data_IF_238660243719
#
_entry.id   IF_238660243719
#
_cell.length_a   1.000
_cell.length_b   1.000
_cell.length_c   1.000
_cell.angle_alpha   90.00
_cell.angle_beta   90.00
_cell.angle_gamma   90.00
#
_symmetry.space_group_name_H-M   'P 1'
#
loop_
_entity.id
_entity.type
_entity.pdbx_description
1 polymer ?
#
# COMPACT_ATOMS: atom_id res chain seq x y z
N UNK A 1 20.24 -1.40 21.11
CA UNK A 1 19.94 -2.18 20.17
C UNK A 1 19.00 -1.17 19.54
N UNK A 2 18.12 -0.09 20.09
CA UNK A 2 17.62 0.83 19.44
C UNK A 2 17.90 1.44 17.93
N UNK A 3 19.11 2.02 18.34
CA UNK A 3 19.97 2.71 17.08
C UNK A 3 20.29 1.71 15.77
N UNK A 4 20.28 0.08 16.37
CA UNK A 4 21.04 -0.32 15.34
C UNK A 4 19.66 -0.89 14.31
N UNK A 5 18.03 -1.00 14.80
CA UNK A 5 16.70 -1.07 14.33
C UNK A 5 16.36 0.29 13.55
N UNK A 6 16.99 1.36 13.90
CA UNK A 6 16.58 2.50 13.28
C UNK A 6 17.07 2.95 11.97
N UNK A 7 18.19 2.25 12.08
CA UNK A 7 19.02 2.37 10.87
C UNK A 7 18.82 1.82 9.47
N UNK A 8 18.51 0.10 10.00
CA UNK A 8 17.76 -0.46 8.95
C UNK A 8 16.70 -0.90 8.56
N UNK A 9 15.79 0.10 9.73
CA UNK A 9 14.49 0.71 8.59
C UNK A 9 14.75 1.81 7.97
N UNK A 10 15.63 2.78 7.95
CA UNK A 10 15.46 4.16 7.42
C UNK A 10 16.48 3.44 6.16
N UNK A 11 17.18 2.27 5.95
CA UNK A 11 17.62 1.95 4.75
C UNK A 11 16.67 0.76 3.58
N UNK A 12 15.96 0.29 4.44
CA UNK A 12 14.59 -0.43 3.39
C UNK A 12 13.76 0.99 2.79
N UNK A 13 13.49 1.54 4.17
CA UNK A 13 12.09 2.65 3.46
C UNK A 13 12.98 3.73 2.18
N UNK A 14 13.84 3.79 2.08
CA UNK A 14 15.18 4.43 0.89
C UNK A 14 15.39 3.58 -0.45
N UNK A 15 15.44 2.38 -0.11
CA UNK A 15 15.83 1.35 -0.86
C UNK A 15 14.10 1.20 -1.53
N UNK A 16 13.15 0.53 -0.84
CA UNK A 16 11.91 0.84 -1.91
C UNK A 16 11.25 2.13 -2.15
N UNK A 17 11.66 3.08 -1.38
CA UNK A 17 11.74 4.41 -1.74
C UNK A 17 12.44 4.72 -3.77
N UNK A 18 13.60 4.53 -3.82
CA UNK A 18 14.19 3.94 -4.99
C UNK A 18 13.66 3.38 -6.06
N UNK A 19 13.48 1.75 -6.06
CA UNK A 19 12.48 1.22 -6.33
C UNK A 19 11.50 1.82 -7.02
N UNK A 20 10.31 2.41 -6.18
CA UNK A 20 9.03 3.18 -6.54
C UNK A 20 9.44 4.10 -7.62
N UNK A 21 10.97 5.23 -7.16
CA UNK A 21 11.20 5.86 -7.76
C UNK A 21 11.60 5.77 -9.33
N UNK A 22 12.22 4.49 -9.49
CA UNK A 22 12.46 4.43 -10.96
C UNK A 22 11.08 3.82 -11.70
N UNK A 23 10.01 3.25 -10.86
CA UNK A 23 8.79 3.09 -11.91
C UNK A 23 8.15 4.46 -11.90
N UNK A 24 8.53 5.41 -11.66
CA UNK A 24 8.16 6.89 -12.40
C UNK A 24 9.13 7.27 -13.51
N UNK A 25 10.11 6.62 -13.13
CA UNK A 25 11.13 6.75 -14.72
C UNK A 25 10.62 6.36 -15.77
N UNK A 26 10.00 4.82 -15.91
CA UNK A 26 9.38 4.63 -16.65
C UNK A 26 8.15 5.25 -17.47
N UNK A 27 7.53 5.89 -16.76
CA UNK A 27 5.90 6.67 -17.47
C UNK A 27 6.49 8.22 -17.61
N UNK A 28 8.01 8.83 -17.09
CA UNK A 28 8.74 10.40 -17.36
C UNK A 28 8.52 10.07 -19.00
N UNK A 29 7.98 11.35 -19.34
CA UNK A 29 7.60 11.77 -20.58
C UNK A 29 6.39 11.95 -21.10
N UNK A 30 5.35 11.00 -21.03
CA UNK A 30 4.16 10.82 -21.19
C UNK A 30 3.64 11.62 -20.34
N UNK A 31 3.86 11.13 -18.99
CA UNK A 31 3.18 11.58 -17.93
C UNK A 31 3.79 12.57 -17.50
N UNK A 32 3.13 13.60 -16.73
CA UNK A 32 4.23 14.75 -16.02
C UNK A 32 4.32 14.24 -14.57
N UNK A 33 5.14 14.82 -14.10
CA UNK A 33 5.82 14.23 -12.52
C UNK A 33 4.44 14.57 -11.66
N UNK A 34 3.72 15.69 -11.77
CA UNK A 34 2.24 15.92 -10.98
C UNK A 34 1.47 14.81 -11.22
N UNK A 35 1.63 13.81 -11.67
CA UNK A 35 0.17 13.22 -12.81
C UNK A 35 1.23 11.69 -11.84
N UNK A 36 2.06 11.52 -11.53
CA UNK A 36 2.93 10.25 -11.23
C UNK A 36 2.08 8.96 -10.24
N UNK A 37 1.47 9.73 -8.90
CA UNK A 37 0.58 9.59 -8.53
C UNK A 37 -0.15 8.78 -8.50
N UNK A 38 -1.16 9.22 -9.30
CA UNK A 38 -2.02 8.90 -10.01
C UNK A 38 -2.19 7.41 -11.14
N UNK A 39 -0.62 6.88 -11.15
CA UNK A 39 -0.25 6.09 -11.93
C UNK A 39 0.63 4.81 -10.98
N UNK A 40 1.47 5.23 -10.36
CA UNK A 40 2.09 4.89 -9.52
C UNK A 40 1.31 3.79 -8.04
N UNK A 41 0.15 4.98 -7.23
CA UNK A 41 -0.06 4.58 -5.90
C UNK A 41 -1.01 3.49 -6.61
N UNK A 42 -2.19 3.20 -7.76
CA UNK A 42 -2.96 2.27 -7.28
C UNK A 42 -2.64 1.05 -8.16
N UNK A 43 -1.15 0.70 -9.00
CA UNK A 43 -1.14 -0.17 -9.48
C UNK A 43 0.21 -0.80 -7.89
N UNK A 44 0.91 0.34 -7.16
CA UNK A 44 1.50 -0.21 -5.57
C UNK A 44 0.21 -0.81 -4.89
N UNK A 45 -0.48 -0.27 -4.35
CA UNK A 45 -1.85 -0.80 -3.91
C UNK A 45 -2.01 -2.29 -4.43
N UNK A 46 -2.67 -2.43 -6.04
CA UNK A 46 -2.90 -3.33 -6.48
C UNK A 46 -1.96 -5.03 -6.30
N UNK A 47 -0.80 -4.38 -6.53
CA UNK A 47 0.31 -5.10 -6.36
C UNK A 47 0.61 -5.67 -4.86
N UNK A 48 0.61 -4.77 -3.90
CA UNK A 48 0.33 -5.21 -2.63
C UNK A 48 -0.65 -6.35 -1.77
N UNK A 49 -1.97 -6.01 -2.10
CA UNK A 49 -3.06 -6.44 -2.10
C UNK A 49 -2.45 -8.27 -3.16
N UNK A 50 -1.96 -8.38 -4.20
CA UNK A 50 -2.12 -9.57 -4.77
C UNK A 50 -0.74 -10.13 -3.97
N UNK A 51 0.24 -9.60 -3.94
CA UNK A 51 1.40 -10.32 -2.85
C UNK A 51 1.22 -10.42 -1.49
N UNK A 52 0.40 -10.09 -0.44
CA UNK A 52 -0.22 -10.77 0.59
C UNK A 52 -1.09 -12.04 0.73
N UNK A 53 -1.75 -11.77 -0.58
CA UNK A 53 -2.65 -12.55 -0.99
C UNK A 53 -2.12 -13.95 -0.75
N UNK A 54 -1.04 -13.85 -1.58
CA UNK A 54 -0.36 -15.00 -2.01
C UNK A 54 0.50 -15.67 -0.90
N UNK A 55 1.38 -14.68 0.08
CA UNK A 55 2.11 -15.10 1.07
C UNK A 55 0.73 -15.51 2.31
N UNK A 56 -0.34 -15.26 2.13
CA UNK A 56 -1.78 -15.45 3.18
C UNK A 56 -1.60 -16.87 2.41
N UNK A 57 -1.88 -16.87 1.10
CA UNK A 57 -1.87 -18.30 0.36
C UNK A 57 -0.93 -19.70 0.95
N UNK A 58 0.10 -19.31 1.05
CA UNK A 58 1.58 -20.22 1.03
C UNK A 58 1.91 -20.36 2.69
N UNK A 59 1.17 -19.47 3.82
CA UNK A 59 0.85 -19.26 5.06
C UNK A 59 -0.37 -20.53 5.80
N UNK A 60 -1.55 -20.26 4.54
CA UNK A 60 -2.67 -21.54 4.77
C UNK A 60 -2.37 -22.87 4.39
N UNK A 61 -1.62 -23.03 3.37
CA UNK A 61 -1.06 -24.32 2.94
C UNK A 61 0.34 -24.93 3.83
N UNK A 62 1.02 -24.17 4.52
CA UNK A 62 1.90 -24.94 5.49
C UNK A 62 1.18 -25.09 7.02
N UNK A 63 0.08 -24.60 7.03
CA UNK A 63 -0.47 -24.97 8.27
C UNK A 63 -1.24 -25.67 7.85
N UNK A 64 -2.29 -25.97 7.02
CA UNK A 64 -2.87 -27.11 6.67
C UNK A 64 -2.28 -28.52 6.20
N UNK A 65 -1.00 -28.37 6.07
CA UNK A 65 0.13 -29.74 5.56
C UNK A 65 -0.32 -29.79 3.89
N UNK A 66 -0.77 -28.87 3.30
CA UNK A 66 -0.48 -28.73 1.92
C UNK A 66 -2.08 -28.75 1.53
N UNK A 67 -3.04 -28.51 1.95
CA UNK A 67 -4.54 -28.51 1.61
C UNK A 67 -4.56 -27.54 1.00
N UNK A 68 -4.63 -27.51 -0.32
CA UNK A 68 -5.35 -26.42 -1.38
C UNK A 68 -6.63 -25.85 -1.27
N UNK A 69 -7.37 -26.63 -1.46
CA UNK A 69 -9.07 -26.25 -0.86
C UNK A 69 -8.97 -25.53 0.26
N UNK A 70 -8.54 -25.58 1.55
CA UNK A 70 -8.21 -25.14 2.38
C UNK A 70 -7.66 -23.74 2.48
N UNK A 71 -6.20 -23.86 1.79
CA UNK A 71 -5.83 -22.33 1.59
C UNK A 71 -6.68 -21.46 0.58
N UNK A 72 -7.77 -22.12 -0.58
CA UNK A 72 -8.26 -21.01 -0.96
C UNK A 72 -9.87 -20.02 -0.44
N UNK A 73 -9.57 -20.67 0.96
CA UNK A 73 -10.97 -20.16 1.45
C UNK A 73 -10.67 -18.83 2.01
N UNK A 74 -12.07 -18.06 1.83
CA UNK A 74 -12.11 -16.32 1.63
C UNK A 74 -11.10 -15.97 3.35
N UNK A 75 -11.67 -16.84 4.40
CA UNK A 75 -11.27 -16.90 5.58
C UNK A 75 -9.81 -17.01 6.32
N UNK A 76 -8.94 -17.26 4.82
CA UNK A 76 -7.54 -17.15 5.15
C UNK A 76 -6.84 -16.13 4.40
N UNK A 77 -7.53 -15.46 4.17
CA UNK A 77 -7.21 -14.19 3.37
C UNK A 77 -7.97 -12.82 4.17
N UNK A 78 -7.04 -11.69 4.20
CA UNK A 78 -7.56 -10.68 4.33
C UNK A 78 -8.00 -9.78 3.38
N UNK A 79 -8.20 -10.04 2.00
CA UNK A 79 -8.88 -9.60 1.18
C UNK A 79 -9.25 -10.76 0.13
N UNK A 80 -10.18 -10.79 -0.57
CA UNK A 80 -10.86 -11.74 -1.92
C UNK A 80 -10.36 -10.99 -3.09
N UNK A 81 -9.55 -12.00 -3.78
CA UNK A 81 -8.76 -11.75 -5.05
C UNK A 81 -10.05 -12.76 -6.45
N UNK A 82 -11.10 -11.94 -6.94
CA UNK A 82 -11.55 -13.18 -7.64
C UNK A 82 -10.58 -13.43 -8.82
N UNK A 83 -11.23 -14.97 -9.70
CA UNK A 83 -10.11 -15.13 -10.60
C UNK A 83 -9.90 -14.30 -12.25
N UNK A 84 -8.97 -14.44 -12.43
CA UNK A 84 -8.27 -13.13 -13.44
C UNK A 84 -8.24 -11.39 -12.81
N UNK A 85 -7.90 -11.60 -11.30
CA UNK A 85 -7.93 -10.63 -10.90
C UNK A 85 -6.42 -10.60 -10.30
N UNK A 86 -5.90 -12.01 -10.14
CA UNK A 86 -4.38 -11.82 -9.56
C UNK A 86 -3.29 -11.48 -10.31
N UNK A 87 -2.51 -10.51 -9.72
CA UNK A 87 -1.42 -9.80 -10.58
C UNK A 87 -0.44 -10.40 -12.00
N UNK A 88 -0.11 -11.60 -11.39
CA UNK A 88 0.42 -12.69 -12.47
C UNK A 88 -0.32 -12.95 -13.34
N UNK A 89 -2.15 -13.06 -13.56
CA UNK A 89 -2.88 -13.56 -14.55
C UNK A 89 -3.20 -12.01 -15.43
N UNK A 90 -2.68 -10.77 -14.72
CA UNK A 90 -3.19 -9.43 -15.25
C UNK A 90 -1.70 -9.27 -16.05
N UNK A 91 -0.96 -9.55 -15.78
CA UNK A 91 0.89 -9.73 -16.08
C UNK A 91 0.65 -10.60 -17.25
N UNK A 92 0.38 -11.52 -17.25
CA UNK A 92 0.26 -12.67 -18.67
C UNK A 92 -0.85 -12.12 -20.16
N UNK A 93 -1.25 -11.20 -19.22
CA UNK A 93 -2.14 -10.48 -20.78
C UNK A 93 -1.29 -9.62 -21.78
N UNK A 94 -1.62 -9.67 -23.26
CA UNK A 94 -0.55 -9.01 -23.96
C UNK A 94 -1.10 -7.79 -24.74
N UNK A 95 -2.91 -7.93 -23.92
CA UNK A 95 -3.29 -6.60 -25.05
C UNK A 95 -4.19 -5.73 -23.77
N UNK A 96 -4.35 -4.49 -24.26
CA UNK A 96 -5.10 -3.97 -23.27
C UNK A 96 -5.39 -4.17 -22.14
N UNK A 97 -4.08 -3.51 -21.18
CA UNK A 97 -3.65 -4.01 -20.08
C UNK A 97 -4.18 -3.10 -19.19
N UNK A 98 -4.09 -2.06 -19.39
CA UNK A 98 -4.74 -0.70 -18.61
C UNK A 98 -6.01 -1.38 -18.59
N UNK A 99 -7.08 -0.93 -19.61
CA UNK A 99 -8.27 -1.84 -18.89
C UNK A 99 -8.38 -2.93 -18.26
N UNK A 100 -7.25 -3.85 -18.45
CA UNK A 100 -6.98 -4.91 -17.69
C UNK A 100 -7.05 -4.80 -15.63
N UNK A 101 -5.85 -3.95 -15.63
CA UNK A 101 -5.39 -3.47 -14.75
C UNK A 101 -6.70 -2.73 -13.91
N UNK A 102 -8.02 -1.84 -14.51
CA UNK A 102 -8.49 -1.00 -13.79
C UNK A 102 -9.79 -2.41 -13.78
N UNK A 103 -10.13 -2.99 -14.55
CA UNK A 103 -11.01 -4.06 -14.47
C UNK A 103 -10.67 -5.30 -13.08
N UNK A 104 -9.91 -5.22 -12.63
CA UNK A 104 -8.95 -6.27 -11.80
C UNK A 104 -9.29 -5.73 -10.55
N UNK A 105 -8.73 -4.16 -10.31
CA UNK A 105 -9.27 -3.47 -8.93
C UNK A 105 -10.41 -3.34 -8.88
N UNK A 106 -11.41 -2.78 -9.56
CA UNK A 106 -12.87 -2.53 -9.80
C UNK A 106 -13.63 -4.63 -8.96
N UNK A 107 -13.28 -5.60 -9.76
CA UNK A 107 -13.52 -6.36 -9.14
C UNK A 107 -13.27 -6.57 -7.44
N UNK A 108 -11.67 -6.78 -7.60
CA UNK A 108 -11.28 -7.04 -6.15
C UNK A 108 -11.63 -5.63 -5.40
N UNK A 109 -12.30 -4.41 -5.31
CA UNK A 109 -13.05 -3.35 -4.58
C UNK A 109 -14.48 -4.33 -4.07
N UNK A 110 -15.67 -4.51 -5.34
CA UNK A 110 -16.38 -5.59 -5.41
C UNK A 110 -17.07 -6.71 -3.97
N UNK A 111 -15.42 -7.19 -4.55
CA UNK A 111 -15.70 -8.35 -3.38
C UNK A 111 -14.83 -8.23 -2.39
N UNK A 112 -14.57 -7.15 -1.98
CA UNK A 112 -14.41 -6.22 -0.64
C UNK A 112 -15.26 -5.69 0.00
N UNK A 113 -16.36 -5.03 0.01
CA UNK A 113 -17.01 -4.08 0.06
C UNK A 113 -16.47 -3.59 1.61
N UNK A 114 -16.67 -4.15 2.75
CA UNK A 114 -16.47 -3.52 4.13
C UNK A 114 -15.21 -2.73 4.03
N UNK A 115 -14.11 -3.47 3.47
CA UNK A 115 -12.75 -2.88 3.53
C UNK A 115 -12.02 -2.02 2.68
N UNK A 116 -12.65 -2.26 1.07
CA UNK A 116 -12.44 -1.52 0.03
C UNK A 116 -13.18 -0.77 -1.03
N UNK A 117 -14.03 -0.59 -0.52
CA UNK A 117 -15.07 0.67 -0.95
C UNK A 117 -14.17 1.80 -0.94
N UNK A 118 -14.65 2.47 -2.39
CA UNK A 118 -14.17 4.10 -2.81
C UNK A 118 -12.88 3.70 -2.57
N UNK A 119 -11.98 2.88 -2.18
CA UNK A 119 -10.39 2.83 -2.22
C UNK A 119 -9.81 2.88 -3.46
N UNK A 120 -10.02 1.09 -4.59
CA UNK A 120 -9.49 1.66 -5.24
C UNK A 120 -10.17 2.06 -6.99
N UNK A 121 -11.62 2.21 -7.13
CA UNK A 121 -12.39 3.26 -8.00
C UNK A 121 -12.20 4.06 -8.27
N UNK A 122 -10.97 4.92 -6.81
CA UNK A 122 -11.07 6.59 -6.83
C UNK A 122 -10.30 7.01 -7.87
N UNK A 123 -9.15 5.92 -8.20
CA UNK A 123 -8.11 5.85 -9.38
C UNK A 123 -9.15 5.71 -10.61
N UNK A 124 -9.08 7.08 -11.37
CA UNK A 124 -9.66 6.97 -12.46
C UNK A 124 -9.27 6.00 -13.93
N UNK A 125 -10.43 5.40 -14.04
CA UNK A 125 -9.95 4.14 -15.29
C UNK A 125 -9.79 5.46 -16.74
N UNK A 126 -10.34 6.44 -17.03
CA UNK A 126 -9.88 7.31 -17.81
C UNK A 126 -8.38 7.38 -18.36
N UNK A 127 -7.41 7.68 -17.17
CA UNK A 127 -6.08 7.62 -17.48
C UNK A 127 -5.44 6.64 -17.93
N UNK A 128 -5.47 5.29 -17.36
CA UNK A 128 -5.23 3.99 -17.47
C UNK A 128 -5.78 3.08 -18.80
N UNK A 129 -6.80 4.23 -19.43
CA UNK A 129 -7.03 3.49 -20.84
C UNK A 129 -7.12 3.93 -22.22
N UNK A 130 -6.08 5.67 -21.55
CA UNK A 130 -5.98 6.48 -22.73
C UNK A 130 -4.74 6.48 -23.25
N UNK A 131 -4.71 5.14 -24.40
CA UNK A 131 -3.01 4.65 -25.07
C UNK A 131 -2.70 6.01 -25.67
N UNK A 132 -3.02 6.97 -25.75
CA UNK A 132 -2.05 8.07 -26.08
C UNK A 132 -1.10 8.57 -25.35
N UNK A 133 -1.99 8.66 -24.21
CA UNK A 133 -0.52 9.12 -22.66
C UNK A 133 0.21 7.55 -22.35
N UNK A 134 -0.42 6.64 -21.80
CA UNK A 134 -0.46 5.76 -21.89
C UNK A 134 -0.28 4.36 -22.43
N UNK A 135 0.74 3.76 -23.15
CA UNK A 135 0.62 2.64 -24.28
C UNK A 135 0.83 1.35 -23.28
N UNK A 136 0.41 0.03 -23.91
CA UNK A 136 0.29 -1.27 -23.40
C UNK A 136 1.76 -1.57 -23.48
N UNK A 137 2.57 -1.06 -23.72
CA UNK A 137 4.10 -1.16 -23.54
C UNK A 137 4.59 -0.26 -22.46
N UNK A 138 4.03 0.83 -22.46
CA UNK A 138 4.87 1.64 -20.93
C UNK A 138 3.87 0.58 -19.64
N UNK A 139 2.65 0.43 -19.85
CA UNK A 139 1.85 -0.29 -18.81
C UNK A 139 3.01 -1.58 -18.41
N UNK A 140 3.30 -2.29 -19.88
CA UNK A 140 3.99 -3.46 -19.18
C UNK A 140 5.23 -3.64 -18.51
N UNK A 141 6.19 -2.45 -19.14
CA UNK A 141 7.42 -1.76 -18.70
C UNK A 141 7.11 -1.92 -17.04
N UNK A 142 5.75 -1.20 -16.47
CA UNK A 142 5.74 -1.00 -15.12
C UNK A 142 5.29 -2.45 -14.36
N UNK A 143 4.25 -3.10 -15.09
CA UNK A 143 4.07 -4.12 -14.22
C UNK A 143 5.06 -4.82 -14.38
N UNK A 144 6.35 -5.06 -15.44
CA UNK A 144 7.60 -6.15 -15.01
C UNK A 144 8.61 -5.10 -14.47
N UNK A 145 8.96 -4.03 -14.20
CA UNK A 145 9.57 -3.58 -12.97
C UNK A 145 8.76 -4.21 -11.55
N UNK A 146 7.43 -3.91 -11.55
CA UNK A 146 7.05 -3.93 -10.09
C UNK A 146 7.11 -5.36 -9.56
N UNK A 147 7.33 -6.41 -10.97
CA UNK A 147 6.98 -7.82 -10.75
C UNK A 147 8.49 -8.37 -10.33
N UNK A 148 9.54 -7.41 -10.28
CA UNK A 148 10.65 -7.68 -9.93
C UNK A 148 10.76 -7.75 -7.97
N UNK A 149 10.05 -7.65 -7.56
CA UNK A 149 10.18 -7.84 -5.89
C UNK A 149 8.43 -8.45 -5.41
N UNK A 150 8.27 -8.79 -4.76
CA UNK A 150 7.33 -9.20 -3.31
C UNK A 150 6.95 -8.44 -2.84
N UNK A 151 6.02 -7.34 -2.65
CA UNK A 151 5.61 -5.98 -1.77
C UNK A 151 5.15 -6.66 -0.73
N UNK A 152 4.96 -8.13 -0.12
CA UNK A 152 4.01 -8.45 0.88
C UNK A 152 4.71 -7.85 2.24
N UNK A 153 4.28 -8.56 3.38
CA UNK A 153 4.09 -8.12 4.36
C UNK A 153 5.56 -8.94 5.26
N UNK A 154 5.89 -10.12 4.52
CA UNK A 154 7.45 -10.42 4.85
C UNK A 154 8.59 -9.62 4.84
N UNK A 155 8.61 -9.14 3.37
CA UNK A 155 9.68 -8.44 3.11
C UNK A 155 9.37 -6.62 3.03
N UNK A 156 8.42 -6.15 3.18
CA UNK A 156 7.97 -4.79 3.59
C UNK A 156 6.83 -4.80 4.51
N UNK A 157 6.99 -4.96 5.83
CA UNK A 157 5.81 -4.49 6.61
C UNK A 157 5.07 -3.09 6.49
N UNK A 158 4.05 -2.92 6.69
CA UNK A 158 3.08 -1.72 6.65
C UNK A 158 3.78 -0.38 6.73
N UNK A 159 4.27 -0.78 8.02
CA UNK A 159 5.23 0.84 8.09
C UNK A 159 6.67 1.01 7.19
N UNK A 160 7.00 0.41 6.65
CA UNK A 160 7.99 0.42 5.79
C UNK A 160 7.31 0.76 4.31
N UNK A 161 6.26 0.27 4.09
CA UNK A 161 5.78 0.82 2.49
C UNK A 161 4.87 2.19 2.88
N UNK A 162 4.31 2.50 4.08
CA UNK A 162 4.39 3.63 4.13
C UNK A 162 5.24 5.13 4.18
N UNK A 163 5.82 4.23 4.85
CA UNK A 163 7.64 5.40 5.20
C UNK A 163 7.95 5.71 3.70
N UNK A 164 8.37 4.84 3.02
CA UNK A 164 8.98 4.63 1.44
C UNK A 164 7.71 5.62 0.48
N UNK A 165 6.78 5.43 0.74
CA UNK A 165 5.16 6.27 0.25
C UNK A 165 5.55 7.63 0.25
N UNK A 166 5.30 7.76 1.49
CA UNK A 166 5.99 9.00 2.11
C UNK A 166 6.86 10.12 1.38
N UNK A 167 8.04 9.11 1.04
CA UNK A 167 9.30 10.15 0.83
C UNK A 167 8.56 10.20 -0.62
N UNK A 168 8.38 9.59 -1.32
CA UNK A 168 8.09 9.41 -2.82
C UNK A 168 7.12 10.68 -2.64
N UNK A 169 6.10 11.02 -2.06
CA UNK A 169 5.12 11.87 -2.06
C UNK A 169 5.36 13.35 -1.87
N UNK A 170 6.56 13.46 -1.00
CA UNK A 170 7.66 14.70 -0.77
C UNK A 170 8.26 14.90 -1.71
N UNK A 171 9.06 13.88 -2.56
CA UNK A 171 9.90 14.42 -3.48
C UNK A 171 9.16 14.47 -4.73
N UNK A 172 7.62 14.28 -5.22
CA UNK A 172 7.24 14.90 -6.23
C UNK A 172 5.98 16.65 -5.73
N UNK A 173 6.50 16.39 -4.37
CA UNK A 173 5.94 17.83 -4.01
C UNK A 173 6.83 18.67 -4.17
N UNK A 174 8.45 18.60 -3.77
CA UNK A 174 9.29 19.64 -4.11
C UNK A 174 9.68 19.57 -5.53
N UNK A 175 9.45 18.39 -6.23
CA UNK A 175 9.48 19.13 -7.55
C UNK A 175 8.39 19.60 -8.39
N UNK A 176 7.43 19.78 -8.30
CA UNK A 176 6.15 20.17 -8.94
C UNK A 176 5.85 21.54 -8.37
N UNK A 177 6.94 22.11 -7.74
CA UNK A 177 6.67 23.82 -7.87
C UNK A 177 5.11 24.58 -7.29
N UNK A 178 4.49 23.38 -7.20
CA UNK A 178 2.94 23.66 -7.40
C UNK A 178 1.82 23.24 -6.48
N UNK A 179 1.67 24.23 -5.58
CA UNK A 179 0.32 24.13 -4.59
C UNK A 179 1.22 23.90 -3.86
N UNK A 180 1.61 24.96 -2.61
CA UNK A 180 1.51 25.21 -1.04
C UNK A 180 1.03 24.74 -0.38
N UNK A 181 -0.12 23.50 -0.25
CA UNK A 181 -1.46 23.18 0.54
C UNK A 181 -1.68 22.24 0.55
N UNK A 182 -0.74 20.92 0.02
CA UNK A 182 -0.53 19.91 0.48
C UNK A 182 0.86 19.36 1.56
N UNK A 183 0.48 20.16 2.54
CA UNK A 183 1.80 20.00 4.20
C UNK A 183 1.84 18.63 4.69
N UNK A 184 2.21 17.91 4.13
CA UNK A 184 2.55 16.61 4.92
C UNK A 184 2.88 16.90 5.82
N UNK A 185 2.19 16.75 7.33
CA UNK A 185 2.88 16.62 8.49
C UNK A 185 4.28 15.97 9.16
N UNK A 186 5.14 16.05 9.31
CA UNK A 186 6.49 15.39 9.78
C UNK A 186 6.26 14.59 10.75
N UNK A 187 6.54 12.92 10.39
CA UNK A 187 6.20 11.99 11.36
C UNK A 187 6.56 12.42 12.60
N UNK A 188 7.66 12.49 12.66
CA UNK A 188 8.16 12.70 14.24
C UNK A 188 7.24 14.37 15.28
N UNK A 189 6.65 15.18 14.57
CA UNK A 189 5.68 16.06 14.73
C UNK A 189 4.44 15.31 15.03
N UNK A 190 3.97 14.20 14.38
CA UNK A 190 2.48 13.58 14.79
C UNK A 190 2.64 12.37 15.54
N UNK A 191 3.77 12.01 15.88
CA UNK A 191 4.41 11.06 17.07
C UNK A 191 4.40 11.86 18.05
N UNK A 192 4.87 12.90 18.48
CA UNK A 192 4.95 13.58 19.55
C UNK A 192 3.49 14.50 19.69
N UNK A 193 2.68 14.65 18.54
CA UNK A 193 1.06 15.36 18.82
C UNK A 193 0.65 13.80 19.81
N UNK A 194 1.03 12.74 19.44
CA UNK A 194 0.31 11.70 19.96
C UNK A 194 0.34 10.97 20.88
N UNK A 195 2.06 11.11 21.06
CA UNK A 195 2.16 11.15 22.51
C UNK A 195 1.72 12.03 23.59
N UNK A 196 1.70 13.63 22.98
CA UNK A 196 0.83 14.24 24.13
C UNK A 196 -0.30 14.34 24.17
N UNK A 197 -1.27 13.59 23.41
CA UNK A 197 -2.68 13.20 23.67
C UNK A 197 -2.58 12.14 24.15
N UNK A 198 -1.78 10.86 23.98
CA UNK A 198 -1.76 9.85 25.03
C UNK A 198 -3.27 9.14 25.29
N UNK A 199 -3.53 9.18 23.99
CA UNK A 199 -5.11 8.37 23.37
C UNK A 199 -5.02 6.92 24.57
N UNK A 200 -6.68 6.81 25.29
CA UNK A 200 -6.54 4.99 25.78
C UNK A 200 -7.24 4.42 25.22
N UNK A 201 -7.02 3.21 25.73
CA UNK A 201 -7.94 2.19 25.06
C UNK A 201 -9.77 2.21 25.29
N UNK A 202 -10.53 2.36 24.15
CA UNK A 202 -11.76 2.33 24.11
C UNK A 202 -11.60 3.81 24.06
N UNK A 203 -10.93 5.19 23.45
CA UNK A 203 -11.46 6.44 23.33
C UNK A 203 -11.76 6.36 21.96
N UNK A 204 -12.61 7.22 21.33
CA UNK A 204 -12.47 7.73 20.20
C UNK A 204 -11.48 8.97 19.50
N UNK A 205 -11.19 8.42 18.47
CA UNK A 205 -10.13 9.79 17.85
C UNK A 205 -10.49 10.60 16.32
N UNK A 206 -10.79 11.76 16.90
CA UNK A 206 -11.64 12.32 15.86
C UNK A 206 -9.94 13.77 15.73
N UNK A 207 -9.82 13.56 13.58
CA UNK A 207 -8.91 14.59 12.69
C UNK A 207 -10.42 14.96 11.96
N UNK A 208 -10.54 16.32 12.52
CA UNK A 208 -11.11 17.36 11.41
C UNK A 208 -10.57 17.53 10.25
N UNK A 209 -9.24 17.06 9.82
CA UNK A 209 -7.84 17.52 8.81
C UNK A 209 -7.32 16.89 8.60
N UNK A 210 -7.87 15.54 8.82
CA UNK A 210 -6.77 14.29 8.42
C UNK A 210 -6.02 13.65 7.53
N UNK A 211 -6.09 14.75 6.39
CA UNK A 211 -5.06 14.84 5.14
C UNK A 211 -5.20 13.14 4.82
N UNK A 212 -3.58 12.74 4.53
CA UNK A 212 -3.88 11.21 4.19
C UNK A 212 -3.90 10.23 6.18
N UNK A 213 -4.68 11.00 6.73
CA UNK A 213 -4.60 9.95 7.72
C UNK A 213 -3.16 9.81 8.69
N UNK A 214 -2.22 10.49 8.74
CA UNK A 214 -0.73 10.22 9.39
C UNK A 214 -1.13 10.22 11.04
N UNK A 215 -1.64 11.47 11.70
CA UNK A 215 -2.22 11.25 12.93
C UNK A 215 -2.95 10.27 13.26
N UNK A 216 -4.59 9.47 12.58
CA UNK A 216 -4.89 8.59 12.92
C UNK A 216 -3.99 6.90 12.77
N UNK A 217 -3.62 7.17 11.80
CA UNK A 217 -2.94 6.19 11.58
C UNK A 217 -1.58 5.99 13.39
N UNK A 218 -1.10 6.53 13.34
CA UNK A 218 -0.07 7.22 14.11
C UNK A 218 -0.99 6.83 15.53
N UNK A 219 -2.14 6.88 15.95
CA UNK A 219 -2.96 6.74 17.34
C UNK A 219 -2.71 5.43 17.14
N UNK A 220 -3.54 4.69 16.41
CA UNK A 220 -3.66 2.96 16.25
C UNK A 220 -2.56 2.44 16.62
N UNK A 221 -1.25 2.92 16.09
CA UNK A 221 0.48 2.39 16.63
C UNK A 221 0.37 2.69 17.70
N UNK A 222 -0.11 3.85 18.50
CA UNK A 222 0.62 3.75 19.56
C UNK A 222 -0.30 3.08 20.77
N UNK A 223 -1.59 2.69 20.48
CA UNK A 223 -2.56 1.85 21.02
C UNK A 223 -2.16 0.52 21.11
N UNK A 224 -1.78 -0.25 19.89
CA UNK A 224 -1.48 -1.37 19.38
C UNK A 224 0.03 -1.73 20.29
N UNK A 225 1.22 -0.98 20.93
CA UNK A 225 2.21 -0.86 21.60
C UNK A 225 1.86 -0.65 22.93
N UNK A 226 0.80 -0.06 23.80
CA UNK A 226 0.54 -0.07 24.89
C UNK A 226 0.06 -1.48 25.33
N UNK A 227 -1.05 -1.88 24.04
CA UNK A 227 -1.63 -3.37 24.50
C UNK A 227 -0.28 -4.18 24.46
N UNK A 228 0.85 -4.08 23.88
CA UNK A 228 1.84 -5.67 23.81
C UNK A 228 2.66 -5.13 25.18
N UNK A 229 2.72 -4.25 25.81
CA UNK A 229 3.77 -3.47 26.61
C UNK A 229 2.78 -3.76 28.44
N UNK A 230 1.33 -4.02 28.02
CA UNK A 230 0.65 -4.79 29.40
C UNK A 230 -0.12 -5.92 28.97
N UNK A 231 0.83 -7.02 28.99
CA UNK A 231 0.61 -8.37 28.92
C UNK A 231 -0.24 -8.51 30.36
N UNK A 232 -1.13 -8.29 30.54
CA UNK A 232 -1.33 -8.93 32.13
C UNK A 232 -2.14 -8.77 33.38
N UNK A 233 -3.11 -7.41 32.94
CA UNK A 233 -4.22 -7.45 33.86
C UNK A 233 -5.49 -7.62 33.97
N UNK A 234 -5.65 -8.67 32.63
CA UNK A 234 -7.27 -9.42 32.79
C UNK A 234 -7.12 -10.67 33.31
N UNK A 235 -6.38 -11.63 33.64
CA UNK A 235 -6.04 -13.17 34.05
C UNK A 235 -6.49 -13.36 35.21
N UNK A 236 -6.91 -12.48 36.34
CA UNK A 236 -7.19 -12.97 37.88
C UNK A 236 -8.55 -12.09 38.14
N UNK A 237 -9.03 -12.32 37.81
CA UNK A 237 -10.63 -12.59 38.73
C UNK A 237 -11.32 -14.07 38.24
#
# INVERSE_FOLDING_TARGET
>A
MAKKTINKELTGAQDLYNFLFEACNIIRGPVSQDNFKDYITPLLYYKRISDVYDEETEEALISSGGDKEYASLPEQHRFVIPDGCHWQEVRERTENLGAAIVGAMRQIEIANPDTLYGVLSMFSSQKWTNKAILNDSKIRDLIEHLSKRKLGNKDYPADLMGDAYEILLKKFADDSKAQAGEFYTPRSVVRLLVHILDPQPGETVYDPACGSGGMLIEAIRYLSLIHISEPTRHSLI
#
